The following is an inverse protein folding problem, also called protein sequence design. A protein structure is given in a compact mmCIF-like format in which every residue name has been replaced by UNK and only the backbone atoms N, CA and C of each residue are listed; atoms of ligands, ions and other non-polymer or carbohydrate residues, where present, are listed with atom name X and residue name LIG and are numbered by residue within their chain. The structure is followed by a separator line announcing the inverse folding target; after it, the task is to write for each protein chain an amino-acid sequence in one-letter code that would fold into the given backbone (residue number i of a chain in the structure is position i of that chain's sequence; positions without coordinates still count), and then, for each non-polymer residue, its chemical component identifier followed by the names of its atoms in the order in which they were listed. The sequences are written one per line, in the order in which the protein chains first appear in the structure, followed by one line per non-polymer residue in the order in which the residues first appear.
data_IF_447466109770
#
_entry.id   IF_447466109770
#
_cell.length_a   1.000
_cell.length_b   1.000
_cell.length_c   1.000
_cell.angle_alpha   90.00
_cell.angle_beta   90.00
_cell.angle_gamma   90.00
#
_symmetry.space_group_name_H-M   'P 1'
#
loop_
_entity.id
_entity.type
_entity.pdbx_description
1 polymer ?
#
# COMPACT_ATOMS: atom_id res chain seq x y z
N UNK A 1 -1.28 -19.14 -2.30
CA UNK A 1 -1.22 -18.59 -4.33
C UNK A 1 -1.08 -17.46 -4.27
N UNK A 2 -0.57 -16.26 -4.53
CA UNK A 2 -0.66 -14.87 -4.26
C UNK A 2 -1.87 -14.64 -5.33
N UNK A 3 -2.87 -13.46 -5.27
CA UNK A 3 -3.53 -12.51 -5.97
C UNK A 3 -2.76 -11.95 -6.69
N UNK A 4 -1.43 -11.45 -6.69
CA UNK A 4 -0.72 -10.66 -7.39
C UNK A 4 -0.01 -11.23 -8.46
N UNK A 5 0.16 -10.51 -9.85
CA UNK A 5 0.60 -11.43 -10.59
C UNK A 5 1.98 -10.70 -10.82
N UNK A 6 2.47 -11.40 -12.17
CA UNK A 6 3.99 -10.50 -12.47
C UNK A 6 3.96 -9.25 -12.88
N UNK A 7 3.18 -8.69 -13.39
CA UNK A 7 3.43 -7.40 -14.04
C UNK A 7 3.01 -6.44 -12.80
N UNK A 8 1.98 -7.17 -11.29
CA UNK A 8 2.40 -5.97 -10.49
C UNK A 8 3.53 -5.95 -9.42
N UNK A 9 3.96 -7.60 -9.35
CA UNK A 9 5.77 -7.44 -8.68
C UNK A 9 6.59 -6.68 -10.04
N UNK A 10 6.65 -6.20 -11.28
CA UNK A 10 7.60 -5.74 -12.29
C UNK A 10 7.10 -4.49 -11.33
N UNK A 11 5.94 -3.36 -11.86
CA UNK A 11 5.64 -2.65 -10.98
C UNK A 11 6.36 -1.99 -9.75
N UNK A 12 6.36 -2.72 -8.78
CA UNK A 12 6.83 -2.83 -7.49
C UNK A 12 8.20 -2.84 -7.22
N UNK A 13 8.78 -2.92 -8.63
CA UNK A 13 10.69 -3.14 -8.48
C UNK A 13 10.92 -1.51 -9.28
N UNK A 14 9.89 -0.74 -9.62
CA UNK A 14 10.03 0.56 -9.99
C UNK A 14 9.24 1.52 -9.22
N UNK A 15 9.96 3.03 -9.17
CA UNK A 15 9.74 3.63 -8.21
C UNK A 15 8.63 4.32 -8.64
N UNK A 16 7.67 4.64 -7.71
CA UNK A 16 6.66 5.23 -8.31
C UNK A 16 5.84 6.02 -6.62
N UNK A 17 4.62 6.96 -6.91
CA UNK A 17 3.69 6.69 -5.85
C UNK A 17 2.76 5.85 -5.54
N UNK A 18 2.12 5.52 -4.22
CA UNK A 18 1.03 4.57 -3.61
C UNK A 18 0.16 5.55 -3.30
N UNK A 19 -0.85 5.65 -3.83
CA UNK A 19 -1.85 6.36 -3.09
C UNK A 19 -2.55 5.14 -2.05
N UNK A 20 -3.26 5.92 -0.75
CA UNK A 20 -4.13 4.92 -0.11
C UNK A 20 -5.20 5.84 -0.12
N UNK A 21 -6.35 5.48 -0.41
CA UNK A 21 -7.70 6.47 -0.15
C UNK A 21 -8.95 5.54 0.81
N UNK A 22 -8.87 6.34 1.83
CA UNK A 22 -9.77 5.79 3.05
C UNK A 22 -10.89 6.98 3.03
N UNK A 23 -12.16 6.38 3.90
CA UNK A 23 -13.43 7.29 4.06
C UNK A 23 -14.53 7.03 4.86
N UNK A 24 -13.47 6.70 5.79
CA UNK A 24 -14.30 6.27 6.96
C UNK A 24 -15.56 7.81 7.66
N UNK A 25 -15.05 8.98 7.60
CA UNK A 25 -15.72 9.68 8.18
C UNK A 25 -16.69 10.54 6.80
N UNK A 26 -16.86 9.37 5.90
CA UNK A 26 -17.68 9.76 4.73
C UNK A 26 -17.03 11.10 4.18
N UNK A 27 -15.84 11.44 3.93
CA UNK A 27 -15.28 12.46 2.69
C UNK A 27 -13.78 11.42 3.11
N UNK A 28 -13.54 11.71 1.29
CA UNK A 28 -12.23 10.73 1.20
C UNK A 28 -11.08 11.41 1.69
N UNK A 29 -10.16 10.49 2.40
CA UNK A 29 -8.83 10.91 2.62
C UNK A 29 -7.72 9.99 1.95
N UNK A 30 -7.11 11.28 0.94
CA UNK A 30 -6.15 10.01 0.33
C UNK A 30 -4.33 10.72 1.13
N UNK A 31 -3.60 9.25 1.13
CA UNK A 31 -2.50 9.55 1.57
C UNK A 31 -1.38 9.15 0.27
N UNK A 32 -0.18 8.92 0.42
CA UNK A 32 0.93 8.39 0.19
C UNK A 32 1.82 8.05 -0.14
N UNK A 33 2.84 6.65 -0.29
CA UNK A 33 3.97 6.13 -0.03
C UNK A 33 4.18 5.91 -1.20
N UNK A 34 5.30 4.99 -1.57
CA UNK A 34 6.24 5.14 -2.42
C UNK A 34 6.32 3.15 -2.30
N UNK A 35 5.70 3.12 -3.93
CA UNK A 35 7.02 1.87 -4.19
C UNK A 35 7.56 0.28 -3.14
N UNK A 36 8.24 1.67 -3.09
CA UNK A 36 10.01 0.36 -2.56
C UNK A 36 9.60 0.52 -0.91
N UNK A 37 8.53 0.56 -0.49
CA UNK A 37 7.92 1.21 0.68
C UNK A 37 7.26 -0.24 1.20
N UNK A 38 6.50 -0.44 0.17
CA UNK A 38 5.89 -1.76 0.23
C UNK A 38 6.37 -3.33 0.02
N UNK A 39 6.07 -4.19 0.90
CA UNK A 39 6.46 -5.57 1.22
C UNK A 39 5.26 -6.16 1.08
N UNK A 40 5.25 -7.03 0.35
CA UNK A 40 3.97 -8.21 -0.21
C UNK A 40 4.36 -9.59 0.55
N UNK A 41 3.17 -9.81 1.65
CA UNK A 41 3.64 -10.99 1.91
C UNK A 41 2.44 -12.03 2.14
N UNK A 42 2.15 -13.15 1.01
CA UNK A 42 1.13 -13.70 0.59
C UNK A 42 -0.15 -13.00 0.19
N UNK A 43 -1.33 -12.61 0.45
CA UNK A 43 -2.03 -11.69 0.06
C UNK A 43 -2.26 -10.39 0.75
N UNK A 44 -1.62 -10.09 1.27
CA UNK A 44 -1.43 -8.76 2.34
C UNK A 44 -0.27 -7.69 1.54
N UNK A 45 -0.51 -6.40 2.03
CA UNK A 45 0.45 -5.46 1.44
C UNK A 45 1.12 -4.92 2.77
N UNK A 46 1.77 -4.70 3.47
CA UNK A 46 2.90 -3.76 4.25
C UNK A 46 3.25 -2.95 4.19
N UNK A 47 2.95 -1.55 4.50
CA UNK A 47 3.57 -0.83 4.44
C UNK A 47 3.95 0.04 5.91
N UNK A 48 4.87 1.13 5.71
CA UNK A 48 5.07 1.83 7.17
C UNK A 48 3.92 2.83 7.11
N UNK A 49 3.04 3.10 8.11
CA UNK A 49 2.36 4.04 8.49
C UNK A 49 2.90 5.35 9.58
N UNK A 50 3.94 6.36 8.53
CA UNK A 50 4.16 7.50 9.39
C UNK A 50 3.31 8.32 9.13
N UNK A 51 2.72 9.09 10.03
CA UNK A 51 2.35 10.75 9.89
C UNK A 51 0.70 10.22 9.53
N UNK A 52 0.01 8.60 9.09
CA UNK A 52 -1.00 8.48 9.17
C UNK A 52 -2.03 8.64 9.76
N UNK A 53 -3.04 9.92 10.51
CA UNK A 53 -3.60 9.97 11.24
C UNK A 53 -4.94 9.82 11.02
N UNK A 54 -5.58 10.49 9.77
CA UNK A 54 -6.79 10.69 8.91
C UNK A 54 -7.13 9.17 8.72
N UNK A 55 -6.01 8.60 7.86
CA UNK A 55 -6.47 7.28 7.52
C UNK A 55 -6.43 5.93 8.76
N UNK A 56 -5.78 6.40 9.95
CA UNK A 56 -6.02 5.55 11.05
C UNK A 56 -7.37 5.90 11.47
N UNK A 57 -7.82 7.02 11.83
CA UNK A 57 -9.08 7.42 12.37
C UNK A 57 -10.38 7.04 11.27
N UNK A 58 -9.94 7.01 10.00
CA UNK A 58 -10.82 6.84 9.06
C UNK A 58 -11.01 5.28 8.98
N UNK A 59 -10.46 4.41 9.11
CA UNK A 59 -10.00 2.98 9.64
C UNK A 59 -10.19 2.02 10.35
N UNK A 60 -10.78 3.09 11.49
CA UNK A 60 -11.34 2.73 13.08
C UNK A 60 -12.86 2.30 12.70
N UNK A 61 -13.26 3.21 12.07
CA UNK A 61 -14.60 3.17 11.84
C UNK A 61 -15.07 2.69 10.63
N UNK A 62 -14.01 2.65 9.21
CA UNK A 62 -14.72 1.91 8.26
C UNK A 62 -13.52 1.21 7.65
N UNK A 63 -13.09 0.07 7.80
CA UNK A 63 -11.83 -0.24 7.51
C UNK A 63 -11.93 -0.73 6.02
N UNK A 64 -12.42 -0.36 5.37
CA UNK A 64 -12.33 -0.38 3.58
C UNK A 64 -11.26 0.65 3.24
N UNK A 65 -10.77 0.39 2.26
CA UNK A 65 -9.16 1.51 1.69
C UNK A 65 -9.51 0.90 0.30
N UNK A 66 -9.06 2.04 -0.86
CA UNK A 66 -8.72 1.73 -2.13
C UNK A 66 -6.84 1.95 -1.70
N UNK A 67 -6.30 1.16 -2.62
CA UNK A 67 -4.71 1.20 -3.03
C UNK A 67 -4.47 1.47 -4.65
N UNK A 68 -3.77 2.88 -4.69
CA UNK A 68 -3.57 2.61 -6.40
C UNK A 68 -1.74 3.21 -6.44
N UNK A 69 -1.22 2.18 -7.47
CA UNK A 69 0.20 2.09 -7.65
C UNK A 69 -0.16 2.31 -9.33
N UNK A 70 1.50 2.37 -9.68
CA UNK A 70 2.08 2.34 -11.08
C UNK A 70 3.10 2.96 -11.50
N UNK A 71 3.60 2.64 -12.24
CA UNK A 71 5.03 3.16 -12.76
C UNK A 71 5.14 3.42 -14.38
N UNK A 72 5.58 4.19 -15.15
CA UNK A 72 5.76 4.72 -16.06
C UNK A 72 6.89 3.99 -16.89
N UNK A 73 7.54 3.78 -16.03
CA UNK A 73 8.38 2.58 -16.88
C UNK A 73 8.39 1.06 -17.21
N UNK A 74 7.07 0.61 -16.68
CA UNK A 74 6.58 -0.53 -17.13
C UNK A 74 5.73 -0.42 -18.04
N UNK A 75 5.60 -1.26 -19.37
CA UNK A 75 5.17 -1.25 -20.52
C UNK A 75 3.66 -1.99 -19.96
N UNK A 76 2.54 -1.40 -20.46
CA UNK A 76 1.15 -1.37 -20.06
C UNK A 76 0.85 -2.28 -21.34
N UNK A 77 -0.61 -2.01 -21.14
CA UNK A 77 -1.68 -2.77 -22.01
C UNK A 77 -1.55 -1.78 -23.60
N UNK A 78 -1.31 -3.20 -24.63
CA UNK A 78 -1.43 -2.76 -25.97
C UNK A 78 -0.33 -1.85 -26.28
N UNK A 79 0.46 -1.73 -25.93
CA UNK A 79 2.28 -1.45 -25.73
C UNK A 79 2.31 -0.08 -25.14
N UNK A 80 1.30 0.11 -24.36
CA UNK A 80 0.88 1.60 -23.54
C UNK A 80 2.54 1.95 -23.23
N UNK A 81 2.87 2.84 -22.57
CA UNK A 81 4.25 3.36 -21.58
C UNK A 81 3.11 3.56 -20.08
N UNK A 82 3.70 2.72 -19.22
CA UNK A 82 3.33 2.64 -18.31
C UNK A 82 2.24 1.72 -17.63
N UNK A 83 1.76 1.58 -16.54
CA UNK A 83 1.03 0.52 -16.07
C UNK A 83 0.72 0.82 -14.39
N UNK A 84 -0.76 0.94 -14.20
CA UNK A 84 -1.58 1.19 -12.86
C UNK A 84 -1.91 -0.16 -12.58
N UNK A 85 -1.99 0.03 -11.07
CA UNK A 85 -3.42 -0.67 -10.37
C UNK A 85 -4.58 -0.74 -9.58
N UNK A 86 -5.37 -0.69 -9.32
CA UNK A 86 -6.00 -0.49 -7.99
C UNK A 86 -6.73 -1.62 -7.54
N UNK A 87 -6.23 -1.87 -6.30
CA UNK A 87 -6.24 -2.54 -5.24
C UNK A 87 -7.73 -2.17 -4.25
N UNK A 88 -8.77 -3.08 -3.92
CA UNK A 88 -9.45 -2.56 -3.35
C UNK A 88 -9.32 -3.89 -1.91
N UNK A 89 -9.45 -3.64 -0.45
CA UNK A 89 -9.01 -4.08 0.28
C UNK A 89 -9.74 -3.84 1.30
N UNK A 90 -9.09 -4.09 3.15
CA UNK A 90 -9.26 -3.92 3.85
C UNK A 90 -7.90 -3.50 5.16
N UNK A 91 -7.86 -2.80 5.85
CA UNK A 91 -6.91 -1.95 6.15
C UNK A 91 -6.42 -2.21 7.98
N UNK A 92 -5.54 -2.56 8.49
CA UNK A 92 -5.50 -2.45 10.23
C UNK A 92 -4.13 -1.88 10.20
N UNK A 93 -4.27 -1.30 11.20
CA UNK A 93 -2.77 -0.66 11.73
C UNK A 93 -2.15 -1.62 12.95
N UNK A 94 -1.21 -2.04 12.76
CA UNK A 94 -0.49 -2.73 13.69
C UNK A 94 0.84 -1.92 14.45
N UNK A 95 0.74 -2.61 15.84
CA UNK A 95 2.12 -2.16 16.59
C UNK A 95 2.51 -3.18 17.24
N UNK A 96 2.79 -4.30 16.80
CA UNK A 96 3.02 -5.32 17.45
C UNK A 96 3.20 -6.53 16.64
N UNK A 97 3.72 -7.92 16.95
CA UNK A 97 3.50 -9.16 16.33
C UNK A 97 4.66 -8.96 14.93
N UNK A 98 4.79 -10.63 14.24
CA UNK A 98 5.62 -10.84 13.66
C UNK A 98 5.43 -9.97 12.46
N UNK A 99 4.88 -9.58 11.67
CA UNK A 99 4.61 -8.49 10.46
C UNK A 99 5.27 -7.30 10.94
N UNK A 100 4.71 -6.31 12.02
CA UNK A 100 5.18 -5.13 12.58
C UNK A 100 7.12 -5.48 12.98
N UNK A 101 7.50 -6.52 13.65
CA UNK A 101 8.93 -6.64 13.90
C UNK A 101 9.52 -6.73 12.64
N UNK A 102 9.08 -7.72 11.61
CA UNK A 102 9.80 -7.93 10.66
C UNK A 102 10.20 -6.23 9.38
N UNK A 103 8.92 -5.52 9.21
CA UNK A 103 8.92 -3.93 8.72
C UNK A 103 9.72 -3.17 9.67
N UNK A 104 9.71 -3.57 10.95
CA UNK A 104 10.78 -2.61 11.73
C UNK A 104 12.00 -2.60 11.84
N UNK A 105 12.59 -4.31 11.42
CA UNK A 105 13.86 -4.15 11.29
C UNK A 105 14.01 -3.41 9.85
N UNK A 106 13.42 -3.72 8.91
CA UNK A 106 13.83 -3.38 7.77
C UNK A 106 13.35 -2.00 7.37
N UNK A 107 12.58 -1.20 8.62
CA UNK A 107 12.21 0.18 8.56
C UNK A 107 12.67 0.91 10.64
N UNK A 108 13.77 1.24 10.88
CA UNK A 108 13.89 1.50 12.00
C UNK A 108 12.98 2.39 12.67
N UNK A 109 12.68 3.59 11.94
CA UNK A 109 11.81 4.63 12.22
C UNK A 109 10.16 4.33 12.44
N UNK A 110 9.98 3.26 12.00
CA UNK A 110 8.31 2.97 12.24
C UNK A 110 7.75 2.65 13.36
N UNK A 111 6.95 3.24 13.82
CA UNK A 111 5.81 3.17 15.07
C UNK A 111 4.43 2.51 14.48
N UNK A 112 3.69 2.34 13.67
CA UNK A 112 3.22 1.45 13.02
C UNK A 112 3.25 1.11 11.31
N UNK A 113 2.60 0.00 11.49
CA UNK A 113 2.82 -0.60 9.78
C UNK A 113 0.99 -0.84 9.41
#
# INVERSE_FOLDING_TARGET
MSIFNEKFFEVLNHEGVVSIVSWGNGEANVVNTWNSYLVVKDDRILLPAAGMHSTEADVKVNNKVKVTLGSKEVEGFNNYQGTGFLIKGTANFIESGEDFDMMKEKYPFLRKV
#
